data_IF_380845811567
#
_entry.id   IF_380845811567
#
_cell.length_a   1.000
_cell.length_b   1.000
_cell.length_c   1.000
_cell.angle_alpha   90.00
_cell.angle_beta   90.00
_cell.angle_gamma   90.00
#
_symmetry.space_group_name_H-M   'P 1'
#
loop_
_entity.id
_entity.type
_entity.pdbx_description
1 polymer ?
#
# COMPACT_ATOMS: atom_id res chain seq x y z
N UNK A 1 -6.29 9.80 -24.02
CA UNK A 1 -6.54 8.83 -23.43
C UNK A 1 -6.39 8.07 -22.03
N UNK A 2 -5.67 7.64 -21.98
CA UNK A 2 -4.93 6.92 -20.72
C UNK A 2 -4.78 7.82 -19.40
N UNK A 3 -4.58 8.90 -19.87
CA UNK A 3 -4.58 10.74 -18.54
C UNK A 3 -6.20 10.18 -17.49
N UNK A 4 -7.13 9.78 -18.49
CA UNK A 4 -8.57 9.88 -17.83
C UNK A 4 -8.40 8.55 -16.75
N UNK A 5 -9.56 9.00 -15.19
CA UNK A 5 -9.87 8.10 -14.59
C UNK A 5 -10.47 7.20 -14.74
N UNK A 6 -10.47 5.59 -13.78
CA UNK A 6 -11.07 4.94 -14.07
C UNK A 6 -12.56 5.08 -14.24
N UNK A 7 -12.76 5.76 -13.65
CA UNK A 7 -14.83 5.76 -13.95
C UNK A 7 -14.76 6.42 -15.18
N UNK A 8 -14.08 7.41 -15.77
CA UNK A 8 -14.10 8.34 -17.06
C UNK A 8 -14.30 6.93 -18.36
N UNK A 9 -12.99 6.25 -18.09
CA UNK A 9 -12.25 5.22 -18.85
C UNK A 9 -13.71 4.28 -19.06
N UNK A 10 -14.51 3.69 -17.78
CA UNK A 10 -15.40 2.80 -17.72
C UNK A 10 -16.33 3.43 -18.33
N UNK A 11 -16.90 4.34 -18.75
CA UNK A 11 -18.15 5.34 -19.56
C UNK A 11 -17.71 4.67 -20.80
N UNK A 12 -16.42 5.49 -21.33
CA UNK A 12 -15.75 5.14 -22.85
C UNK A 12 -15.67 3.76 -23.04
N UNK A 13 -15.79 3.09 -22.53
CA UNK A 13 -15.76 1.45 -22.81
C UNK A 13 -17.24 1.19 -23.02
N UNK A 14 -18.12 1.73 -22.25
CA UNK A 14 -19.63 0.93 -22.21
C UNK A 14 -20.40 2.12 -23.22
N UNK A 15 -19.75 3.08 -23.78
CA UNK A 15 -19.92 3.80 -25.11
C UNK A 15 -19.46 3.16 -26.05
N UNK A 16 -18.64 2.54 -25.86
CA UNK A 16 -17.84 2.18 -27.25
C UNK A 16 -17.36 2.61 -27.94
N UNK A 17 -16.72 3.96 -27.20
CA UNK A 17 -15.78 4.64 -27.57
C UNK A 17 -14.31 4.47 -27.96
N UNK A 18 -13.78 3.59 -27.16
CA UNK A 18 -12.56 2.54 -27.31
C UNK A 18 -13.33 1.38 -26.62
N UNK A 19 -11.97 0.06 -27.43
CA UNK A 19 -12.58 -1.20 -26.80
C UNK A 19 -11.41 -1.63 -25.41
N UNK A 20 -11.67 -2.62 -25.06
CA UNK A 20 -10.37 -2.85 -24.15
C UNK A 20 -9.34 -4.05 -24.40
N UNK A 21 -9.17 -4.19 -25.21
CA UNK A 21 -8.22 -4.53 -26.36
C UNK A 21 -7.55 -3.22 -26.47
N UNK A 22 -8.31 -2.06 -27.17
CA UNK A 22 -6.94 -0.56 -27.65
C UNK A 22 -6.71 -0.36 -26.26
N UNK A 23 -7.94 0.10 -25.35
CA UNK A 23 -7.10 0.42 -23.99
C UNK A 23 -5.81 -0.01 -23.34
N UNK A 24 -5.90 -1.71 -23.69
CA UNK A 24 -4.99 -2.26 -22.75
C UNK A 24 -3.21 -2.27 -23.99
N UNK A 25 -3.80 -1.71 -24.98
CA UNK A 25 -2.70 -2.24 -26.08
C UNK A 25 -1.74 -0.91 -25.57
N UNK A 26 -2.63 0.55 -25.88
CA UNK A 26 -1.86 1.90 -24.84
C UNK A 26 -1.03 2.01 -23.83
N UNK A 27 -1.69 1.41 -22.86
CA UNK A 27 -0.86 0.86 -21.90
C UNK A 27 0.38 0.05 -21.72
N UNK A 28 0.32 -1.51 -22.69
CA UNK A 28 1.14 -1.87 -22.51
C UNK A 28 2.30 -1.32 -23.34
N UNK A 29 2.24 -0.17 -24.50
CA UNK A 29 3.09 0.65 -25.15
C UNK A 29 3.66 1.45 -24.52
N UNK A 30 2.67 2.40 -23.81
CA UNK A 30 3.47 3.36 -23.02
C UNK A 30 4.21 2.31 -21.42
N UNK A 31 4.15 1.28 -21.37
CA UNK A 31 4.89 0.44 -19.85
C UNK A 31 5.96 0.18 -20.74
N UNK A 32 6.21 -0.48 -22.17
CA UNK A 32 7.76 -0.64 -22.95
C UNK A 32 8.44 0.56 -22.92
N UNK A 33 7.88 1.73 -23.25
CA UNK A 33 8.62 2.99 -23.40
C UNK A 33 9.18 3.48 -22.53
N UNK A 34 8.90 3.24 -20.90
CA UNK A 34 8.78 4.31 -19.88
C UNK A 34 9.44 3.43 -18.77
N UNK A 35 9.13 1.95 -18.64
CA UNK A 35 8.98 1.15 -17.24
C UNK A 35 11.16 1.03 -17.57
N UNK A 36 11.89 0.76 -18.37
CA UNK A 36 13.14 0.94 -18.08
C UNK A 36 13.75 1.78 -16.99
N UNK A 37 13.41 3.29 -17.79
CA UNK A 37 13.55 4.47 -16.45
C UNK A 37 13.15 4.39 -15.51
N UNK A 38 11.75 4.46 -15.38
CA UNK A 38 10.83 4.03 -13.99
C UNK A 38 10.98 3.33 -13.34
N UNK A 39 11.63 1.60 -13.59
CA UNK A 39 11.72 0.88 -12.75
C UNK A 39 10.17 0.54 -12.29
N UNK A 40 8.91 0.73 -12.34
CA UNK A 40 7.74 0.57 -11.64
C UNK A 40 7.19 -0.86 -11.83
N UNK A 41 7.69 -1.68 -13.04
CA UNK A 41 7.20 -3.29 -13.36
C UNK A 41 8.49 -3.80 -13.11
N UNK A 42 7.96 -4.79 -12.16
CA UNK A 42 9.07 -6.38 -11.96
C UNK A 42 8.66 -7.06 -13.03
N UNK A 43 7.23 -7.34 -13.14
CA UNK A 43 6.70 -8.44 -14.18
C UNK A 43 5.59 -7.47 -15.30
N UNK A 44 6.01 -7.37 -16.18
CA UNK A 44 4.69 -7.60 -17.27
C UNK A 44 3.91 -8.38 -17.86
N UNK A 45 2.28 -7.96 -17.95
CA UNK A 45 1.73 -9.49 -18.46
C UNK A 45 0.99 -9.41 -19.54
N UNK A 46 1.84 -9.00 -20.68
CA UNK A 46 1.54 -8.37 -21.93
C UNK A 46 0.50 -9.69 -22.47
N UNK A 47 0.53 -10.64 -23.01
CA UNK A 47 0.05 -11.80 -23.40
C UNK A 47 -1.70 -11.75 -22.69
N UNK A 48 -1.06 -12.05 -21.41
CA UNK A 48 -2.45 -12.25 -20.71
C UNK A 48 -3.33 -11.23 -20.59
N UNK A 49 -2.87 -9.92 -20.12
CA UNK A 49 -3.66 -9.04 -20.35
C UNK A 49 -4.48 -8.61 -21.87
N UNK A 50 -3.98 -8.93 -22.69
CA UNK A 50 -5.06 -8.86 -24.26
C UNK A 50 -5.60 -10.20 -24.40
N UNK A 51 -5.55 -11.17 -23.80
CA UNK A 51 -6.59 -12.21 -23.43
C UNK A 51 -7.60 -11.61 -22.83
N UNK A 52 -7.37 -11.34 -21.67
CA UNK A 52 -8.53 -10.78 -20.31
C UNK A 52 -9.31 -9.37 -21.05
N UNK A 53 -8.66 -8.89 -21.71
CA UNK A 53 -9.23 -7.77 -22.41
C UNK A 53 -10.04 -7.82 -23.37
N UNK A 54 -9.59 -8.90 -24.87
CA UNK A 54 -10.57 -9.56 -25.64
C UNK A 54 -12.21 -10.50 -24.88
N UNK A 55 -11.76 -10.61 -23.69
CA UNK A 55 -12.49 -11.40 -22.92
C UNK A 55 -13.74 -9.96 -22.12
N UNK A 56 -12.88 -8.79 -21.71
CA UNK A 56 -13.88 -7.87 -21.19
C UNK A 56 -14.41 -7.43 -22.31
N UNK A 57 -14.11 -7.37 -23.71
CA UNK A 57 -14.76 -6.65 -24.46
C UNK A 57 -15.56 -7.87 -25.27
N UNK A 58 -16.07 -8.95 -25.16
CA UNK A 58 -16.87 -9.77 -25.55
C UNK A 58 -17.96 -9.93 -24.40
N UNK A 59 -17.56 -9.69 -23.59
CA UNK A 59 -18.63 -9.77 -21.74
C UNK A 59 -19.47 -8.38 -22.27
N UNK A 60 -18.98 -7.09 -22.60
CA UNK A 60 -19.53 -5.93 -22.54
C UNK A 60 -20.34 -6.15 -23.64
N UNK A 61 -20.82 -6.63 -24.36
CA UNK A 61 -22.09 -6.76 -25.13
C UNK A 61 -22.71 -7.51 -24.76
N UNK A 62 -22.93 -8.12 -23.91
CA UNK A 62 -23.85 -8.90 -23.18
C UNK A 62 -24.78 -7.94 -21.73
N UNK A 63 -24.67 -6.67 -21.70
CA UNK A 63 -25.12 -6.17 -20.37
C UNK A 63 -25.03 -6.32 -18.76
N UNK A 64 -24.88 -5.67 -17.98
CA UNK A 64 -24.80 -5.87 -16.49
C UNK A 64 -23.14 -6.21 -16.36
N UNK A 65 -22.54 -4.89 -16.82
CA UNK A 65 -21.18 -5.70 -16.31
C UNK A 65 -20.85 -4.52 -15.26
N UNK A 66 -20.07 -4.94 -14.66
CA UNK A 66 -19.13 -4.17 -13.28
C UNK A 66 -18.49 -3.21 -14.09
N UNK A 67 -18.47 -1.74 -12.98
CA UNK A 67 -17.87 -0.18 -13.65
C UNK A 67 -16.15 -0.55 -14.11
N UNK A 68 -15.79 -1.88 -13.52
CA UNK A 68 -14.23 -2.55 -13.69
C UNK A 68 -14.04 -3.34 -14.61
N UNK A 69 -15.10 -3.72 -15.48
CA UNK A 69 -14.81 -4.61 -16.66
C UNK A 69 -14.08 -3.78 -17.59
N UNK A 70 -12.50 -5.05 -18.08
CA UNK A 70 -11.80 -4.03 -19.45
C UNK A 70 -11.12 -3.13 -18.68
N UNK A 71 -11.06 -2.76 -17.34
CA UNK A 71 -9.72 -1.71 -16.80
C UNK A 71 -8.70 -2.17 -16.55
N UNK A 72 -7.99 -1.41 -17.61
CA UNK A 72 -6.54 -1.98 -17.34
C UNK A 72 -5.65 -1.31 -15.74
N UNK A 73 -4.80 -2.48 -14.85
CA UNK A 73 -4.87 -2.27 -13.39
C UNK A 73 -3.38 -3.52 -12.99
N UNK A 74 -2.99 -2.75 -12.08
CA UNK A 74 -1.23 -3.55 -11.67
C UNK A 74 -1.77 -3.56 -10.39
N UNK A 75 -0.90 -4.82 -10.34
CA UNK A 75 -0.92 -5.43 -8.76
C UNK A 75 0.60 -4.74 -8.23
N UNK A 76 0.60 -4.90 -6.51
CA UNK A 76 1.90 -4.40 -6.20
C UNK A 76 2.59 -6.33 -5.84
N UNK A 77 3.78 -5.95 -6.20
CA UNK A 77 4.23 -7.56 -6.28
C UNK A 77 4.10 -8.31 -4.75
N UNK A 78 3.59 -7.77 -3.94
CA UNK A 78 2.93 -8.83 -2.48
C UNK A 78 1.88 -9.54 -2.90
N UNK A 79 1.32 -9.84 -3.69
CA UNK A 79 0.01 -10.41 -3.92
C UNK A 79 0.75 -11.82 -4.58
N UNK A 80 -0.29 -12.70 -4.33
CA UNK A 80 -0.23 -13.81 -4.97
C UNK A 80 -0.88 -14.24 -5.99
N UNK A 81 -0.59 -14.16 -7.02
CA UNK A 81 -1.40 -14.45 -8.51
C UNK A 81 -0.87 -15.59 -8.97
N UNK A 82 -2.20 -16.37 -9.58
CA UNK A 82 -1.82 -17.84 -10.25
C UNK A 82 -1.09 -17.74 -11.21
N UNK A 83 0.32 -18.29 -11.37
CA UNK A 83 0.91 -18.20 -12.44
C UNK A 83 1.84 -17.42 -12.57
N UNK A 84 1.48 -16.49 -11.75
CA UNK A 84 2.54 -15.64 -12.22
C UNK A 84 3.83 -15.20 -11.04
N UNK A 85 4.86 -15.12 -11.77
CA UNK A 85 5.93 -14.50 -9.93
C UNK A 85 5.55 -13.37 -9.18
N UNK A 86 5.54 -14.00 -7.88
CA UNK A 86 5.45 -13.14 -6.79
C UNK A 86 6.75 -13.02 -6.06
N UNK A 87 7.56 -11.81 -6.34
CA UNK A 87 8.42 -11.87 -5.13
C UNK A 87 8.55 -11.30 -4.48
N UNK A 88 8.15 -10.07 -3.66
CA UNK A 88 7.99 -9.02 -2.64
C UNK A 88 8.62 -8.31 -3.01
N UNK A 89 9.77 -7.87 -3.89
CA UNK A 89 10.84 -7.23 -4.19
C UNK A 89 11.98 -7.79 -4.15
N UNK A 90 12.05 -9.08 -3.42
CA UNK A 90 13.43 -9.78 -3.12
C UNK A 90 13.64 -10.80 -3.89
N UNK A 91 15.07 -11.05 -3.39
CA UNK A 91 15.51 -11.70 -3.75
C UNK A 91 15.11 -13.45 -3.24
N UNK A 92 14.76 -13.41 -1.95
CA UNK A 92 14.40 -14.80 -1.27
C UNK A 92 13.22 -15.13 -1.96
N UNK A 93 12.38 -14.62 -2.88
CA UNK A 93 11.04 -14.93 -3.51
C UNK A 93 11.25 -14.83 -5.51
N UNK A 94 12.70 -14.09 -5.62
CA UNK A 94 12.75 -14.05 -7.22
C UNK A 94 12.19 -14.92 -8.41
N UNK A 95 12.17 -16.28 -7.89
CA UNK A 95 11.90 -17.43 -8.40
C UNK A 95 10.64 -18.02 -8.48
N UNK A 96 9.63 -17.37 -7.24
CA UNK A 96 8.57 -18.29 -6.80
C UNK A 96 7.37 -17.95 -7.59
N UNK A 97 6.92 -18.70 -8.23
CA UNK A 97 5.22 -18.86 -8.79
C UNK A 97 4.49 -19.15 -8.20
N UNK A 98 3.54 -18.19 -7.86
CA UNK A 98 2.60 -18.24 -7.05
C UNK A 98 1.16 -19.42 -7.20
N UNK A 99 0.79 -20.43 -6.87
CA UNK A 99 -0.46 -21.38 -7.05
C UNK A 99 -1.02 -21.30 -6.86
N UNK A 100 -1.53 -19.70 -6.53
CA UNK A 100 -3.20 -19.49 -6.13
C UNK A 100 -3.43 -18.01 -6.13
N UNK A 101 -4.30 -17.03 -6.32
CA UNK A 101 -4.95 -15.90 -6.23
C UNK A 101 -4.89 -15.61 -4.79
N UNK A 102 -4.17 -14.25 -4.74
CA UNK A 102 -5.07 -13.64 -3.45
C UNK A 102 -6.56 -13.48 -3.64
N UNK A 103 -7.37 -13.34 -2.27
CA UNK A 103 -8.43 -12.82 -2.74
C UNK A 103 -8.83 -11.37 -2.86
N UNK A 104 -8.04 -10.75 -2.78
CA UNK A 104 -7.69 -9.72 -3.91
C UNK A 104 -7.75 -9.41 -5.15
N UNK A 105 -7.03 -10.27 -5.53
CA UNK A 105 -6.46 -10.46 -7.48
C UNK A 105 -7.71 -11.64 -7.76
N UNK A 106 -8.32 -12.09 -7.12
CA UNK A 106 -9.55 -12.71 -7.36
C UNK A 106 -11.22 -12.20 -7.52
N UNK A 107 -10.79 -11.24 -6.39
CA UNK A 107 -12.47 -10.06 -6.34
C UNK A 107 -12.54 -9.26 -7.80
N UNK A 108 -10.76 -9.35 -8.05
CA UNK A 108 -10.57 -7.93 -9.14
C UNK A 108 -10.65 -8.24 -10.55
N UNK A 109 -10.14 -10.12 -10.58
CA UNK A 109 -10.41 -10.52 -11.91
C UNK A 109 -11.89 -10.94 -12.14
N UNK A 110 -12.77 -11.49 -11.12
CA UNK A 110 -14.14 -11.82 -10.72
C UNK A 110 -15.10 -10.33 -11.63
N UNK A 111 -14.15 -9.26 -10.96
CA UNK A 111 -14.90 -7.98 -11.88
C UNK A 111 -14.45 -7.63 -13.09
N UNK A 112 -13.53 -8.62 -14.13
CA UNK A 112 -13.12 -7.93 -15.42
C UNK A 112 -12.22 -7.30 -15.04
N UNK A 113 -11.50 -7.14 -14.79
CA UNK A 113 -9.89 -6.21 -14.49
C UNK A 113 -8.79 -6.60 -15.71
N UNK A 114 -7.98 -5.75 -16.08
CA UNK A 114 -7.25 -6.60 -17.12
C UNK A 114 -5.97 -6.48 -16.37
N UNK A 115 -5.44 -7.19 -15.37
CA UNK A 115 -3.91 -7.38 -15.07
C UNK A 115 -2.81 -7.03 -16.36
N UNK A 116 -2.26 -5.67 -16.03
CA UNK A 116 -0.89 -5.57 -16.78
C UNK A 116 -0.06 -5.82 -16.25
N UNK A 117 0.49 -6.46 -15.24
CA UNK A 117 1.68 -6.91 -14.26
C UNK A 117 1.89 -6.78 -13.03
N UNK A 118 3.07 -6.93 -12.35
CA UNK A 118 3.65 -7.07 -11.17
C UNK A 118 4.17 -5.38 -10.69
N UNK A 119 3.99 -4.84 -9.91
CA UNK A 119 4.48 -3.42 -9.60
C UNK A 119 5.84 -3.40 -8.38
N UNK A 120 6.80 -2.97 -8.80
CA UNK A 120 7.95 -2.82 -7.87
C UNK A 120 7.28 -2.70 -6.81
N UNK A 121 8.31 -2.36 -5.65
CA UNK A 121 7.60 -2.39 -4.16
C UNK A 121 9.41 -2.50 -3.44
N UNK A 122 9.14 -1.54 -1.95
CA UNK A 122 10.12 -2.00 -0.86
C UNK A 122 10.46 -3.37 -0.75
N UNK A 123 11.46 -4.27 -0.61
CA UNK A 123 11.82 -5.78 0.05
C UNK A 123 10.76 -6.11 1.01
N UNK A 124 9.71 -6.95 1.01
CA UNK A 124 8.73 -7.58 2.19
C UNK A 124 8.03 -6.64 2.13
N UNK A 125 7.78 -5.53 2.24
CA UNK A 125 6.81 -3.93 2.12
C UNK A 125 7.95 -3.28 3.40
N UNK A 126 9.12 -3.47 3.31
CA UNK A 126 10.02 -2.70 4.64
C UNK A 126 10.90 -1.60 3.73
N UNK A 127 9.82 -0.45 4.04
CA UNK A 127 10.69 0.19 3.58
C UNK A 127 9.69 1.72 3.27
N UNK A 128 10.26 3.05 2.78
CA UNK A 128 9.46 3.99 2.92
C UNK A 128 9.75 5.21 1.54
N UNK A 129 10.66 4.31 0.36
CA UNK A 129 11.10 5.26 -0.70
C UNK A 129 11.44 4.20 -1.88
N UNK A 130 11.12 3.07 -1.89
CA UNK A 130 11.29 2.31 -2.84
C UNK A 130 12.35 1.64 -3.37
N UNK A 131 13.57 2.15 -2.43
CA UNK A 131 15.31 2.04 -2.99
C UNK A 131 15.65 0.23 -2.63
N UNK A 132 14.93 -0.20 -1.49
CA UNK A 132 15.45 -1.73 -1.26
C UNK A 132 14.57 -2.36 -1.96
N UNK A 133 14.36 -2.66 -3.18
CA UNK A 133 13.88 -3.69 -4.03
C UNK A 133 15.32 -4.42 -4.67
N UNK A 134 15.48 -5.85 -4.60
CA UNK A 134 16.37 -6.58 -5.56
C UNK A 134 16.56 -5.93 -6.52
N UNK A 135 15.14 -5.70 -7.25
CA UNK A 135 15.43 -5.64 -8.72
C UNK A 135 15.21 -3.94 -9.12
N UNK A 136 15.58 -3.29 -8.04
CA UNK A 136 16.76 -1.85 -8.05
C UNK A 136 15.55 -0.94 -7.75
N UNK A 137 15.84 0.78 -7.56
CA UNK A 137 14.93 1.44 -7.30
C UNK A 137 14.22 2.11 -7.82
N UNK A 138 13.32 2.23 -7.64
CA UNK A 138 12.05 3.01 -8.74
C UNK A 138 11.86 4.49 -8.88
N UNK A 139 11.97 5.24 -9.48
CA UNK A 139 11.54 6.96 -9.80
C UNK A 139 10.67 7.45 -9.48
N UNK A 140 10.38 7.93 -9.17
CA UNK A 140 9.03 9.30 -8.92
C UNK A 140 9.02 10.36 -10.61
N UNK A 141 8.33 9.91 -11.03
CA UNK A 141 7.54 10.04 -12.68
C UNK A 141 7.46 11.52 -12.34
N UNK A 142 7.67 12.44 -11.78
CA UNK A 142 7.93 14.18 -11.56
C UNK A 142 9.06 14.55 -12.02
N UNK A 143 9.79 13.35 -11.11
CA UNK A 143 11.50 14.01 -11.32
C UNK A 143 12.55 12.59 -10.54
N UNK A 144 13.08 11.91 -12.19
CA UNK A 144 13.33 10.75 -11.90
C UNK A 144 14.78 10.23 -11.00
N UNK A 145 15.15 12.09 -10.25
CA UNK A 145 16.02 11.69 -9.49
C UNK A 145 15.85 11.86 -7.61
N UNK A 146 14.12 11.27 -7.62
CA UNK A 146 13.58 11.65 -6.74
C UNK A 146 12.96 10.07 -6.38
N UNK A 147 12.49 9.93 -4.98
CA UNK A 147 11.97 8.60 -4.86
C UNK A 147 10.54 9.33 -4.76
N UNK A 148 9.41 7.34 -5.30
CA UNK A 148 8.11 8.08 -5.39
C UNK A 148 7.77 7.66 -3.89
N UNK A 149 8.47 6.96 -3.03
CA UNK A 149 7.73 6.54 -1.89
C UNK A 149 7.81 5.39 -1.60
N UNK A 150 7.42 4.70 -0.71
CA UNK A 150 7.18 3.37 -0.37
C UNK A 150 6.11 2.99 0.81
N UNK A 151 5.86 1.54 0.68
CA UNK A 151 6.39 0.12 -0.06
C UNK A 151 5.84 0.07 -1.19
N UNK A 152 4.55 0.55 -1.62
CA UNK A 152 4.18 0.84 -2.44
C UNK A 152 4.35 2.08 -3.83
N UNK A 153 5.42 2.14 -3.96
CA UNK A 153 6.68 3.12 -4.88
C UNK A 153 6.03 3.02 -6.34
N UNK A 154 6.48 1.51 -6.96
CA UNK A 154 6.26 1.02 -8.17
C UNK A 154 5.12 1.16 -8.39
N UNK A 155 3.61 0.78 -7.75
CA UNK A 155 1.75 1.15 -7.63
C UNK A 155 1.78 2.62 -7.77
N UNK A 156 2.23 3.54 -6.94
CA UNK A 156 2.09 4.76 -7.26
C UNK A 156 2.62 5.34 -8.79
N UNK A 157 4.12 5.28 -8.65
CA UNK A 157 4.74 6.08 -9.96
C UNK A 157 4.08 5.53 -11.44
N UNK A 158 3.21 3.70 -10.97
CA UNK A 158 3.00 3.16 -12.20
C UNK A 158 1.54 3.89 -12.57
N UNK A 159 0.64 4.46 -11.35
CA UNK A 159 -0.93 5.29 -11.38
C UNK A 159 -0.41 6.73 -12.23
N UNK A 160 0.69 7.57 -11.48
CA UNK A 160 0.78 8.56 -11.62
C UNK A 160 1.90 8.94 -12.76
N UNK A 161 2.29 7.92 -13.60
CA UNK A 161 3.24 7.90 -14.84
C UNK A 161 2.04 7.68 -16.09
N UNK A 162 0.92 7.28 -15.62
CA UNK A 162 -0.15 6.57 -16.42
C UNK A 162 0.55 5.24 -17.38
N UNK A 163 0.71 4.49 -16.69
CA UNK A 163 1.35 3.24 -16.97
C UNK A 163 0.19 2.37 -16.45
N UNK A 164 -0.71 2.42 -16.15
CA UNK A 164 -1.75 1.75 -15.02
C UNK A 164 -2.76 2.93 -15.09
N UNK A 165 -4.59 2.63 -14.83
CA UNK A 165 -5.45 3.12 -14.85
C UNK A 165 -5.33 3.42 -12.81
N UNK A 166 -5.12 2.30 -11.95
CA UNK A 166 -5.38 1.95 -10.85
C UNK A 166 -4.32 0.77 -10.34
N UNK A 167 -3.86 0.96 -9.52
CA UNK A 167 -2.95 -0.13 -8.92
C UNK A 167 -3.55 -0.43 -7.48
N UNK A 168 -3.02 -2.03 -7.39
CA UNK A 168 -3.17 -2.28 -5.47
C UNK A 168 -2.20 -1.86 -4.63
N UNK A 169 -2.01 -1.54 -3.53
CA UNK A 169 -0.43 -1.30 -2.84
C UNK A 169 -1.20 -1.67 -1.08
N UNK A 170 -0.28 -2.18 -0.28
CA UNK A 170 -0.28 -2.63 1.06
C UNK A 170 0.12 -1.25 1.33
N UNK A 171 -0.74 -1.38 2.79
CA UNK A 171 -0.30 -0.37 3.78
C UNK A 171 -0.07 -1.04 5.37
N UNK A 172 1.31 -1.09 6.04
CA UNK A 172 1.59 -1.43 6.86
C UNK A 172 1.86 -0.01 8.00
N UNK A 173 2.52 1.07 7.77
CA UNK A 173 2.90 2.03 8.49
C UNK A 173 2.58 3.34 7.57
N UNK A 174 1.77 2.99 6.20
CA UNK A 174 2.05 4.67 5.39
C UNK A 174 2.67 4.08 3.73
N UNK A 175 2.57 2.48 3.56
CA UNK A 175 3.10 2.21 2.58
C UNK A 175 2.25 2.41 0.99
N UNK A 176 0.57 2.86 1.37
CA UNK A 176 -0.40 3.35 0.50
C UNK A 176 -0.25 5.41 0.08
N UNK A 177 -0.43 5.77 1.77
CA UNK A 177 -0.90 7.13 1.55
C UNK A 177 0.78 8.12 1.50
N UNK A 178 1.88 7.16 1.67
CA UNK A 178 3.23 8.15 1.76
C UNK A 178 3.34 7.99 0.19
N UNK A 179 3.80 6.80 -0.65
CA UNK A 179 4.01 7.06 -2.28
C UNK A 179 2.77 7.79 -2.41
N UNK A 180 1.72 7.75 -2.33
CA UNK A 180 0.54 8.62 -3.38
C UNK A 180 0.53 9.63 -2.77
N UNK A 181 1.24 9.95 -1.96
CA UNK A 181 1.80 11.41 -1.42
C UNK A 181 2.56 12.02 -2.70
N UNK A 182 3.75 11.45 -2.61
CA UNK A 182 4.89 11.87 -2.98
C UNK A 182 4.47 11.59 -4.88
N UNK A 183 3.63 10.81 -5.34
CA UNK A 183 3.72 10.59 -6.72
C UNK A 183 2.30 11.81 -7.16
N UNK A 184 1.30 12.24 -5.84
CA UNK A 184 0.23 12.78 -6.28
C UNK A 184 -0.73 12.34 -6.98
N UNK A 185 -1.07 10.68 -5.98
CA UNK A 185 -2.02 10.16 -6.18
C UNK A 185 -3.38 10.13 -5.51
N UNK A 186 -4.37 9.69 -5.27
CA UNK A 186 -4.91 9.10 -4.50
C UNK A 186 -4.38 7.33 -4.35
N UNK A 187 -4.42 7.49 -2.76
CA UNK A 187 -4.09 6.54 -1.95
C UNK A 187 -4.81 6.31 -1.07
N UNK A 188 -5.75 5.11 -0.71
CA UNK A 188 -6.81 5.14 0.23
C UNK A 188 -6.17 3.50 1.25
N UNK A 189 -6.28 3.59 2.57
CA UNK A 189 -5.77 2.67 3.43
C UNK A 189 -7.26 2.21 4.15
N UNK A 190 -7.88 1.16 3.77
CA UNK A 190 -9.16 0.82 4.44
C UNK A 190 -9.04 0.50 6.14
N UNK A 191 -10.03 0.47 6.56
CA UNK A 191 -10.19 -0.10 7.78
C UNK A 191 -9.14 -1.30 8.33
N UNK A 192 -8.80 -1.77 9.47
CA UNK A 192 -8.27 -3.37 9.36
C UNK A 192 -9.09 -4.26 9.10
N UNK A 193 -9.08 -5.46 8.22
CA UNK A 193 -10.24 -6.69 8.21
C UNK A 193 -11.01 -6.37 7.28
N UNK A 194 -11.42 -4.24 6.89
CA UNK A 194 -12.41 -4.87 5.52
C UNK A 194 -12.04 -5.64 4.34
N UNK A 195 -10.80 -5.71 3.83
CA UNK A 195 -9.97 -6.12 3.12
C UNK A 195 -8.96 -7.20 3.17
N UNK A 196 -9.57 -8.69 2.57
CA UNK A 196 -8.77 -9.94 2.95
C UNK A 196 -7.18 -9.68 2.88
N UNK A 197 -6.65 -10.06 4.02
CA UNK A 197 -4.89 -10.31 3.35
C UNK A 197 -4.87 -11.61 3.43
N UNK A 198 -5.75 -13.04 2.92
CA UNK A 198 -5.34 -13.91 2.24
C UNK A 198 -4.36 -14.21 0.90
N UNK A 199 -3.63 -14.75 0.67
CA UNK A 199 -2.19 -14.80 -0.47
C UNK A 199 -1.65 -13.13 -0.33
N UNK A 200 -2.09 -12.21 0.53
CA UNK A 200 -0.52 -11.24 0.74
C UNK A 200 0.34 -11.61 1.61
N UNK A 201 1.44 -11.51 1.28
CA UNK A 201 2.50 -11.70 1.72
C UNK A 201 2.73 -11.05 3.04
N UNK A 202 2.67 -11.77 3.96
CA UNK A 202 2.87 -10.62 5.12
C UNK A 202 4.19 -10.05 5.84
N UNK A 203 3.88 -8.97 6.22
CA UNK A 203 5.63 -8.27 6.63
C UNK A 203 4.74 -8.13 8.22
N UNK A 204 3.70 -7.37 8.94
CA UNK A 204 3.36 -7.22 10.36
C UNK A 204 1.93 -7.56 10.32
N UNK A 205 1.47 -9.09 10.94
CA UNK A 205 -0.01 -9.70 10.49
C UNK A 205 -0.91 -8.50 11.29
N UNK A 206 -0.80 -7.71 11.79
CA UNK A 206 -1.79 -6.84 12.85
C UNK A 206 -2.31 -5.79 12.27
N UNK A 207 -1.05 -5.25 11.36
CA UNK A 207 -1.13 -4.21 10.67
C UNK A 207 -1.47 -4.01 9.31
N UNK A 208 -1.14 -5.03 8.40
CA UNK A 208 -0.94 -5.11 7.37
C UNK A 208 -1.98 -4.97 6.46
N UNK A 209 -2.56 -3.95 5.58
CA UNK A 209 -3.71 -3.62 5.14
C UNK A 209 -3.78 -3.92 3.70
N UNK A 210 -4.45 -3.78 2.73
CA UNK A 210 -4.22 -4.06 1.27
C UNK A 210 -5.82 -2.98 1.32
N UNK A 211 -5.33 -1.58 -0.05
CA UNK A 211 -5.77 -0.98 -0.53
C UNK A 211 -5.65 -0.46 -2.00
N UNK A 212 -6.21 0.76 -2.38
CA UNK A 212 -5.80 1.10 -3.74
C UNK A 212 -5.22 2.48 -3.93
N UNK A 213 -4.55 2.68 -5.18
CA UNK A 213 -3.78 3.54 -5.70
C UNK A 213 -4.50 4.28 -6.87
N UNK A 214 -4.98 5.44 -7.34
CA UNK A 214 -6.14 5.61 -8.14
C UNK A 214 -5.30 7.14 -8.62
N UNK A 215 -6.00 7.79 -9.29
CA UNK A 215 -6.21 9.26 -10.26
C UNK A 215 -7.14 9.95 -8.98
N UNK A 216 -7.91 9.29 -8.79
CA UNK A 216 -9.58 10.23 -8.27
C UNK A 216 -10.14 9.17 -6.98
N UNK A 217 -10.74 9.93 -5.78
CA UNK A 217 -11.40 9.33 -4.38
C UNK A 217 -12.38 8.88 -5.27
N UNK A 218 -13.23 8.58 -6.65
CA UNK A 218 -14.12 8.06 -6.97
C UNK A 218 -13.55 6.65 -7.27
N UNK A 219 -12.47 6.63 -8.25
CA UNK A 219 -11.86 5.33 -8.76
C UNK A 219 -11.40 4.56 -7.23
N UNK A 220 -10.80 5.14 -6.19
CA UNK A 220 -10.73 4.69 -5.21
C UNK A 220 -11.65 4.04 -4.27
N UNK A 221 -12.91 4.96 -4.37
CA UNK A 221 -14.47 3.88 -3.54
C UNK A 221 -14.60 2.77 -4.94
N UNK A 222 -14.34 2.65 -5.98
CA UNK A 222 -15.35 1.53 -7.05
C UNK A 222 -14.05 0.60 -6.82
N UNK A 223 -12.97 1.19 -6.82
CA UNK A 223 -11.83 -0.40 -6.62
C UNK A 223 -12.03 -1.12 -4.96
N UNK A 224 -12.29 -0.08 -4.12
CA UNK A 224 -13.14 -0.45 -2.61
C UNK A 224 -14.17 -1.17 -2.36
N UNK A 225 -15.14 -1.14 -3.47
CA UNK A 225 -16.03 -1.94 -3.18
C UNK A 225 -16.23 -2.94 -3.76
N UNK A 226 -15.38 -3.35 -4.93
CA UNK A 226 -14.73 -4.36 -5.39
C UNK A 226 -13.82 -5.32 -4.24
N UNK A 227 -12.76 -4.83 -3.75
CA UNK A 227 -11.98 -5.22 -2.44
C UNK A 227 -12.38 -6.19 -1.50
N UNK A 228 -13.69 -5.18 -0.91
CA UNK A 228 -13.89 -5.24 0.51
C UNK A 228 -14.77 -6.34 0.57
N UNK A 229 -14.94 -6.70 2.11
CA UNK A 229 -16.18 -7.84 2.71
C UNK A 229 -15.22 -9.01 3.08
N UNK A 230 -16.23 -9.70 3.76
CA UNK A 230 -16.10 -10.98 4.48
C UNK A 230 -14.98 -11.92 3.81
N UNK A 231 -13.99 -12.51 3.85
CA UNK A 231 -13.32 -13.85 3.53
C UNK A 231 -12.71 -14.90 4.54
N UNK A 232 -13.80 -15.93 5.19
CA UNK A 232 -13.68 -16.77 5.39
C UNK A 232 -12.29 -17.59 5.78
N UNK A 233 -11.12 -17.11 4.59
CA UNK A 233 -9.90 -17.53 4.99
C UNK A 233 -9.03 -16.71 5.81
N UNK A 234 -8.95 -15.36 5.91
CA UNK A 234 -8.48 -14.90 6.61
C UNK A 234 -9.50 -14.32 8.26
N UNK A 235 -8.93 -15.07 9.38
CA UNK A 235 -9.68 -15.35 10.48
C UNK A 235 -9.66 -13.45 10.90
N UNK A 236 -9.18 -12.70 10.32
CA UNK A 236 -9.13 -11.23 10.95
C UNK A 236 -10.36 -10.60 9.87
N UNK A 237 -10.24 -11.08 8.50
CA UNK A 237 -12.18 -10.24 7.91
C UNK A 237 -12.95 -9.65 8.75
N UNK A 238 -13.09 -8.69 8.69
CA UNK A 238 -14.68 -8.41 9.45
C UNK A 238 -15.62 -8.69 9.00
N UNK A 239 -16.98 -9.24 9.53
CA UNK A 239 -18.20 -9.71 8.95
C UNK A 239 -19.19 -8.62 8.83
N UNK A 240 -19.16 -7.50 7.88
CA UNK A 240 -20.28 -6.27 7.44
C UNK A 240 -20.36 -6.36 6.72
N UNK A 241 -21.45 -5.91 6.22
CA UNK A 241 -21.96 -5.26 4.74
C UNK A 241 -20.92 -4.44 4.11
N UNK A 242 -20.75 -4.48 2.74
CA UNK A 242 -19.98 -3.84 1.91
C UNK A 242 -20.97 -2.56 1.65
N UNK A 243 -20.77 -1.05 2.17
CA UNK A 243 -21.61 -0.27 1.36
C UNK A 243 -21.04 0.53 0.37
N UNK A 244 -21.95 0.55 -0.69
CA UNK A 244 -21.50 1.56 -1.99
C UNK A 244 -20.51 2.77 -1.48
N UNK A 245 -19.23 3.11 -1.17
CA UNK A 245 -18.80 3.39 -1.17
C UNK A 245 -18.37 4.73 -1.90
N UNK A 246 -19.39 4.56 -3.34
CA UNK A 246 -19.27 5.89 -4.03
C UNK A 246 -20.60 7.04 -4.11
N UNK A 247 -21.84 6.39 -2.99
CA UNK A 247 -23.19 6.98 -2.80
C UNK A 247 -23.07 8.24 -2.07
N UNK A 248 -21.95 8.53 -1.85
CA UNK A 248 -21.93 10.35 -0.74
C UNK A 248 -21.05 10.80 -0.91
N UNK A 249 -20.12 10.42 -2.38
CA UNK A 249 -19.12 11.08 -2.51
C UNK A 249 -19.69 12.91 -3.24
N UNK A 250 -20.16 12.95 -3.80
CA UNK A 250 -20.99 14.01 -4.20
C UNK A 250 -21.85 14.97 -2.96
N UNK A 251 -21.85 14.44 -1.65
CA UNK A 251 -23.03 15.12 -0.90
C UNK A 251 -22.23 16.29 -0.42
N UNK A 252 -23.10 17.09 0.45
CA UNK A 252 -22.84 17.99 0.86
C UNK A 252 -21.37 18.19 2.31
N UNK A 253 -20.66 19.21 1.89
CA UNK A 253 -19.70 19.11 3.33
C UNK A 253 -20.31 20.14 4.43
N UNK A 254 -21.46 20.72 4.53
CA UNK A 254 -22.10 21.85 4.84
C UNK A 254 -22.23 20.68 6.55
N UNK A 255 -21.52 21.54 7.70
CA UNK A 255 -21.84 20.79 8.74
C UNK A 255 -20.76 20.09 8.92
N UNK A 256 -19.54 19.38 8.08
CA UNK A 256 -18.50 18.57 8.52
C UNK A 256 -17.97 19.14 9.67
N UNK A 257 -17.27 18.52 10.80
CA UNK A 257 -15.97 19.27 11.43
C UNK A 257 -15.03 18.18 11.07
N UNK A 258 -13.98 18.65 10.89
CA UNK A 258 -12.70 19.03 10.69
C UNK A 258 -11.47 18.82 11.67
N UNK A 259 -11.00 18.16 11.97
CA UNK A 259 -10.06 18.00 13.00
C UNK A 259 -8.77 18.46 13.06
N UNK A 260 -7.85 19.48 13.25
CA UNK A 260 -6.40 19.30 13.11
C UNK A 260 -5.67 19.15 14.02
N UNK A 261 -4.78 18.25 14.02
CA UNK A 261 -4.03 17.66 15.14
C UNK A 261 -3.13 18.76 15.36
N UNK A 262 -2.51 19.85 16.59
CA UNK A 262 -1.82 20.55 16.78
C UNK A 262 -0.40 20.21 16.22
N UNK A 263 -0.20 18.93 16.52
CA UNK A 263 1.11 18.39 16.86
C UNK A 263 1.60 17.82 15.23
N UNK A 264 0.70 17.54 14.63
CA UNK A 264 0.90 17.45 12.80
C UNK A 264 1.41 18.81 12.52
N UNK A 265 1.22 20.00 12.83
CA UNK A 265 1.74 21.29 12.34
C UNK A 265 3.34 21.43 13.49
N UNK A 266 3.74 20.80 13.89
CA UNK A 266 5.14 21.48 14.96
C UNK A 266 6.67 20.97 13.91
N UNK A 267 7.37 21.63 14.90
CA UNK A 267 8.97 21.49 14.54
C UNK A 267 8.88 20.58 13.02
N UNK A 268 9.86 20.61 12.09
CA UNK A 268 9.81 19.58 11.01
C UNK A 268 9.31 19.33 9.90
N UNK A 269 7.86 19.79 9.98
CA UNK A 269 6.89 20.40 8.87
C UNK A 269 7.57 21.13 7.55
N UNK A 270 7.41 20.97 6.22
CA UNK A 270 8.18 21.76 5.41
C UNK A 270 7.20 22.90 5.09
N UNK A 271 7.67 24.44 4.28
CA UNK A 271 6.83 25.19 4.70
C UNK A 271 5.71 25.09 3.53
N UNK A 272 6.08 24.48 2.35
CA UNK A 272 5.30 23.52 1.24
C UNK A 272 4.43 22.66 1.07
N UNK A 273 4.30 21.51 2.21
CA UNK A 273 3.45 21.00 2.75
C UNK A 273 2.78 21.39 3.77
N UNK A 274 2.96 22.37 4.58
CA UNK A 274 1.62 23.45 5.20
C UNK A 274 0.93 24.34 4.41
N UNK A 275 1.61 24.91 3.45
CA UNK A 275 0.87 25.72 2.71
C UNK A 275 -0.16 24.93 2.36
N UNK A 276 0.12 23.77 1.46
CA UNK A 276 -0.45 22.90 0.65
C UNK A 276 -1.92 22.61 1.41
N UNK A 277 -1.82 21.89 2.57
CA UNK A 277 -2.82 21.85 3.85
C UNK A 277 -3.33 23.16 4.11
N UNK A 278 -2.94 23.83 4.03
CA UNK A 278 -3.78 25.03 4.25
C UNK A 278 -4.50 25.40 3.33
N UNK A 279 -4.15 25.55 2.07
CA UNK A 279 -4.78 25.68 0.91
C UNK A 279 -6.33 24.73 0.76
N UNK A 280 -5.84 23.31 1.14
CA UNK A 280 -6.97 22.87 1.23
C UNK A 280 -8.07 23.00 2.43
N UNK A 281 -7.64 23.26 3.33
CA UNK A 281 -8.54 23.40 4.75
C UNK A 281 -9.01 24.98 4.35
N UNK A 282 -8.88 25.99 3.43
CA UNK A 282 -9.41 27.10 3.22
C UNK A 282 -10.35 26.64 2.14
N UNK A 283 -10.35 25.54 0.79
CA UNK A 283 -11.38 25.23 0.15
C UNK A 283 -12.52 24.34 1.54
N UNK A 284 -12.13 23.27 2.38
CA UNK A 284 -13.15 22.57 3.23
C UNK A 284 -14.15 23.82 3.50
N UNK A 285 -13.52 24.71 3.93
CA UNK A 285 -14.27 26.27 5.19
C UNK A 285 -15.48 26.61 3.63
N UNK A 286 -14.72 27.13 2.58
CA UNK A 286 -15.98 27.60 1.61
C UNK A 286 -17.01 26.48 0.86
N UNK A 287 -16.57 25.30 1.31
CA UNK A 287 -17.70 24.29 1.36
C UNK A 287 -18.61 23.93 2.41
N UNK A 288 -18.97 24.90 3.35
CA UNK A 288 -18.92 24.47 4.54
C UNK A 288 -18.90 23.53 5.66
N UNK A 289 -17.35 23.33 5.78
CA UNK A 289 -16.78 22.20 6.65
C UNK A 289 -16.34 23.37 7.40
N UNK A 290 -16.56 22.91 9.03
CA UNK A 290 -16.00 23.82 10.27
C UNK A 290 -14.16 22.99 11.12
N UNK A 291 -13.53 24.27 11.02
CA UNK A 291 -12.38 23.58 11.05
C UNK A 291 -11.99 23.65 12.97
N UNK A 292 -11.42 22.92 13.58
CA UNK A 292 -11.56 23.18 14.86
C UNK A 292 -10.03 22.06 15.33
N UNK A 293 -9.20 23.09 15.92
CA UNK A 293 -7.57 22.12 16.49
C UNK A 293 -8.57 21.14 17.53
N UNK A 294 -7.23 20.23 17.32
CA UNK A 294 -7.28 18.84 18.59
C UNK A 294 -6.04 18.31 19.06
N UNK A 295 -6.35 18.00 19.73
CA UNK A 295 -4.61 17.05 20.11
C UNK A 295 -4.86 15.40 20.62
N UNK A 296 -3.59 15.28 19.58
CA UNK A 296 -3.45 13.62 20.02
C UNK A 296 -1.89 13.44 20.75
N UNK A 297 -1.89 13.95 22.74
CA UNK A 297 -0.78 13.82 23.29
C UNK A 297 -0.05 12.72 23.11
N UNK A 298 -0.61 11.64 22.55
CA UNK A 298 0.59 10.37 23.03
C UNK A 298 1.12 10.05 21.13
N UNK A 299 0.78 10.82 19.83
CA UNK A 299 0.94 11.12 18.72
C UNK A 299 2.35 10.66 18.45
N UNK A 300 3.69 11.41 19.66
CA UNK A 300 4.92 11.36 19.61
C UNK A 300 5.42 9.56 19.99
N UNK A 301 4.34 9.11 20.13
CA UNK A 301 5.30 7.69 20.64
C UNK A 301 5.08 6.87 19.74
N UNK A 302 4.49 7.12 18.28
CA UNK A 302 3.91 6.10 17.63
C UNK A 302 5.04 5.69 16.53
N UNK A 303 6.12 6.41 16.05
CA UNK A 303 6.67 6.08 15.45
C UNK A 303 7.61 4.74 16.33
N UNK A 304 8.31 5.28 17.72
CA UNK A 304 9.03 4.12 18.35
C UNK A 304 7.77 2.76 19.04
N UNK A 305 6.80 2.31 19.09
CA UNK A 305 5.72 1.48 19.00
C UNK A 305 5.96 0.80 18.02
N UNK A 306 5.14 1.95 16.79
CA UNK A 306 5.64 0.93 15.70
C UNK A 306 6.63 -0.05 15.18
N UNK A 307 7.93 0.51 15.10
CA UNK A 307 9.40 -0.07 15.21
C UNK A 307 9.93 -0.87 16.34
N UNK A 308 8.73 -0.91 17.28
CA UNK A 308 9.01 -2.80 17.86
C UNK A 308 7.80 -3.78 17.63
N UNK A 309 7.08 -3.09 17.43
CA UNK A 309 5.75 -3.96 17.08
C UNK A 309 5.81 -4.46 15.72
N UNK A 310 5.92 -3.76 14.33
CA UNK A 310 6.19 -4.11 13.30
C UNK A 310 7.58 -5.39 12.72
N UNK A 311 8.58 -4.99 13.84
CA UNK A 311 9.83 -5.86 13.25
C UNK A 311 9.87 -7.20 14.15
N UNK A 312 8.96 -7.12 15.20
CA UNK A 312 8.73 -8.34 15.90
C UNK A 312 7.74 -9.45 14.99
N UNK A 313 7.05 -8.74 14.43
CA UNK A 313 5.89 -9.52 13.65
C UNK A 313 6.72 -9.99 12.10
N UNK A 314 7.45 -9.53 11.74
CA UNK A 314 7.98 -9.29 10.73
C UNK A 314 9.23 -11.02 10.55
N UNK A 315 9.90 -10.59 12.66
CA UNK A 315 10.55 -11.89 13.05
C UNK A 315 9.83 -13.36 12.44
N UNK A 316 8.73 -13.19 12.99
CA UNK A 316 8.14 -14.39 13.03
C UNK A 316 7.74 -14.70 11.91
N UNK A 317 6.80 -13.62 11.22
CA UNK A 317 6.35 -13.85 9.46
C UNK A 317 7.44 -14.60 8.74
N UNK A 318 8.86 -14.08 8.47
CA UNK A 318 9.63 -13.76 7.92
C UNK A 318 10.60 -15.03 7.67
N UNK A 319 10.01 -16.00 9.07
CA UNK A 319 10.95 -17.51 9.41
C UNK A 319 10.76 -18.94 9.03
N UNK A 320 9.61 -18.53 8.20
CA UNK A 320 9.28 -19.53 6.93
C UNK A 320 10.21 -19.43 5.62
N UNK A 321 11.61 -18.44 5.84
CA UNK A 321 12.03 -18.49 4.19
C UNK A 321 13.15 -19.33 4.74
N UNK A 322 13.11 -20.71 4.80
CA UNK A 322 14.51 -21.04 5.25
C UNK A 322 15.07 -21.85 4.09
N UNK A 323 14.92 -21.57 2.68
CA UNK A 323 15.31 -22.15 1.50
C UNK A 323 14.89 -24.22 1.63
N UNK A 324 14.01 -24.52 2.51
CA UNK A 324 14.21 -25.90 2.03
C UNK A 324 12.51 -25.81 1.36
N UNK A 325 11.25 -25.11 1.22
CA UNK A 325 9.83 -24.97 0.26
C UNK A 325 9.82 -24.80 -0.36
N UNK A 326 10.73 -23.60 -0.82
CA UNK A 326 10.00 -22.59 -1.94
C UNK A 326 10.96 -21.56 -1.64
N UNK A 327 11.25 -20.71 -2.67
CA UNK A 327 12.41 -19.07 -2.70
C UNK A 327 13.89 -19.50 -3.21
N UNK A 328 14.34 -18.59 -2.72
CA UNK A 328 15.84 -19.03 -2.94
C UNK A 328 16.39 -20.11 -2.28
N UNK A 329 17.71 -20.13 -2.49
CA UNK A 329 18.01 -21.35 -1.85
C UNK A 329 19.50 -21.26 -1.88
N UNK A 330 20.38 -21.29 -1.18
CA UNK A 330 22.06 -20.72 -1.09
C UNK A 330 22.82 -21.97 -1.82
N UNK A 331 23.53 -22.03 -2.66
CA UNK A 331 24.14 -22.87 -3.57
C UNK A 331 25.42 -23.98 -2.75
N UNK A 332 25.14 -25.04 -3.22
CA UNK A 332 26.29 -26.35 -2.42
C UNK A 332 26.21 -26.10 -0.98
N UNK A 333 25.43 -25.63 -0.10
CA UNK A 333 25.86 -25.90 1.59
C UNK A 333 26.05 -26.78 1.90
N UNK A 334 27.54 -26.49 2.95
CA UNK A 334 28.14 -27.84 3.59
C UNK A 334 27.05 -28.74 4.82
N UNK A 335 26.17 -28.27 5.28
CA UNK A 335 25.09 -28.58 5.98
C UNK A 335 24.10 -27.96 6.04
N UNK A 336 23.04 -28.35 7.48
CA UNK A 336 21.74 -28.26 7.26
C UNK A 336 21.87 -26.56 8.04
N UNK A 337 22.64 -26.17 9.05
CA UNK A 337 23.06 -24.84 9.48
C UNK A 337 23.49 -24.12 8.65
N UNK A 338 24.35 -24.49 7.97
CA UNK A 338 25.03 -23.66 6.38
C UNK A 338 24.36 -23.26 5.69
N UNK A 339 23.33 -24.27 5.37
CA UNK A 339 21.69 -23.50 4.24
C UNK A 339 21.04 -22.84 4.84
N UNK A 340 20.72 -22.78 6.08
CA UNK A 340 19.91 -22.06 6.52
C UNK A 340 20.49 -20.34 6.48
N UNK A 341 21.66 -20.36 6.80
CA UNK A 341 22.53 -19.15 7.76
C UNK A 341 22.37 -18.64 6.15
N UNK A 342 23.08 -19.51 5.03
CA UNK A 342 23.55 -18.45 4.02
C UNK A 342 22.09 -18.04 3.27
N UNK A 343 21.16 -18.98 3.26
CA UNK A 343 20.33 -18.54 2.08
C UNK A 343 19.31 -17.31 2.68
N UNK A 344 19.58 -17.44 4.54
CA UNK A 344 19.05 -16.03 4.61
C UNK A 344 19.95 -14.89 4.59
N UNK A 345 20.96 -14.94 4.58
CA UNK A 345 21.91 -14.24 4.72
C UNK A 345 22.27 -13.43 3.33
N UNK A 346 22.25 -14.57 1.88
CA UNK A 346 22.17 -14.35 0.97
C UNK A 346 20.67 -13.56 0.34
N UNK A 347 19.69 -14.12 0.76
CA UNK A 347 18.60 -14.11 0.33
C UNK A 347 17.77 -12.39 0.91
N UNK A 348 17.94 -12.25 1.73
CA UNK A 348 17.61 -11.21 2.36
C UNK A 348 18.53 -9.90 1.86
N UNK A 349 17.57 -9.05 1.41
CA UNK A 349 18.88 -7.14 1.83
C UNK A 349 18.77 -6.72 3.06
N UNK A 350 18.99 -5.59 3.67
CA UNK A 350 19.93 -5.15 4.43
C UNK A 350 19.09 -4.67 5.33
N UNK A 351 17.93 -4.21 4.94
CA UNK A 351 16.93 -3.20 5.73
C UNK A 351 15.84 -4.69 6.40
N UNK A 352 15.72 -5.61 5.30
CA UNK A 352 14.89 -6.80 6.25
C UNK A 352 15.67 -7.55 6.87
N UNK A 353 17.11 -7.43 6.96
CA UNK A 353 18.00 -8.50 7.76
C UNK A 353 17.90 -7.61 9.09
N UNK A 354 17.84 -6.30 9.22
CA UNK A 354 17.81 -5.46 10.57
C UNK A 354 16.53 -5.51 10.93
N UNK A 355 15.05 -5.63 10.31
CA UNK A 355 14.23 -5.67 11.21
C UNK A 355 13.84 -6.81 11.14
N UNK A 356 14.39 -8.00 11.27
CA UNK A 356 14.42 -9.65 11.43
C UNK A 356 14.76 -9.32 12.85
N UNK A 357 16.38 -8.97 12.82
CA UNK A 357 17.49 -8.44 13.91
C UNK A 357 16.82 -7.96 15.39
N UNK A 358 16.30 -6.88 14.72
CA UNK A 358 15.38 -6.21 15.98
C UNK A 358 14.34 -6.92 16.67
N UNK A 359 13.40 -7.08 15.59
CA UNK A 359 12.18 -7.92 16.38
C UNK A 359 12.77 -9.65 16.92
N UNK A 360 13.28 -10.05 16.59
CA UNK A 360 13.95 -11.16 16.94
C UNK A 360 14.44 -10.88 18.61
N UNK A 361 15.33 -9.79 18.92
CA UNK A 361 15.69 -9.42 20.31
C UNK A 361 14.32 -8.57 20.68
N UNK A 362 13.48 -7.73 20.30
CA UNK A 362 12.55 -7.73 21.17
C UNK A 362 11.33 -8.80 21.83
N UNK A 363 11.03 -9.78 20.55
CA UNK A 363 11.05 -11.14 21.33
C UNK A 363 11.55 -11.93 22.31
N UNK A 364 12.72 -11.69 22.59
CA UNK A 364 13.64 -12.68 23.58
C UNK A 364 13.63 -12.76 25.28
N UNK A 365 13.69 -13.85 26.02
CA UNK A 365 13.49 -13.89 27.00
C UNK A 365 13.86 -12.60 27.73
N UNK A 366 13.43 -11.68 28.93
CA UNK A 366 14.11 -10.99 29.53
C UNK A 366 13.26 -9.52 28.52
N UNK A 367 13.15 -9.27 27.51
CA UNK A 367 13.07 -7.95 26.99
C UNK A 367 11.39 -8.39 26.15
N UNK A 368 10.88 -9.31 26.03
CA UNK A 368 9.74 -9.36 25.94
C UNK A 368 8.60 -8.04 26.46
N UNK A 369 8.46 -8.53 27.76
CA UNK A 369 7.98 -7.31 28.53
C UNK A 369 8.48 -6.16 28.55
N UNK A 370 9.83 -5.83 28.10
CA UNK A 370 10.02 -4.13 28.16
C UNK A 370 9.92 -3.69 27.04
N UNK A 371 9.72 -4.05 25.92
CA UNK A 371 9.58 -3.80 24.79
C UNK A 371 8.44 -4.04 23.70
N UNK A 372 7.84 -5.77 23.63
CA UNK A 372 6.91 -5.85 22.78
C UNK A 372 5.32 -5.55 23.67
N UNK A 373 4.99 -6.15 24.59
CA UNK A 373 3.91 -5.45 25.49
C UNK A 373 3.79 -4.30 26.23
N UNK A 374 4.86 -3.41 26.53
CA UNK A 374 4.88 -1.73 26.48
C UNK A 374 4.75 -1.47 25.29
N UNK A 375 4.90 -1.44 24.12
CA UNK A 375 4.45 -1.34 23.18
C UNK A 375 3.04 -1.44 22.60
N UNK A 376 2.55 -2.85 22.81
CA UNK A 376 1.04 -2.73 22.87
C UNK A 376 0.10 -2.11 23.76
N UNK A 377 1.00 -1.82 24.84
CA UNK A 377 -0.08 -1.07 26.00
C UNK A 377 -0.04 0.85 25.19
N UNK A 378 1.07 0.89 24.79
CA UNK A 378 1.57 2.67 23.74
C UNK A 378 0.14 2.20 22.93
N UNK A 379 -0.02 1.40 21.84
CA UNK A 379 -1.02 1.14 20.97
C UNK A 379 -2.48 1.90 21.54
N UNK A 380 -2.55 0.97 22.80
CA UNK A 380 -3.97 1.28 23.01
C UNK A 380 -4.62 2.90 23.74
N UNK A 381 -2.75 3.58 24.32
CA UNK A 381 -2.97 4.94 24.26
C UNK A 381 -3.15 5.78 23.13
N UNK A 382 -2.43 5.47 22.33
CA UNK A 382 -2.44 6.30 21.02
C UNK A 382 -4.06 6.43 20.66
N UNK A 383 -4.77 5.00 20.38
CA UNK A 383 -5.94 4.76 20.13
C UNK A 383 -6.74 5.21 20.90
N UNK A 384 -6.59 5.64 22.19
CA UNK A 384 -7.39 6.26 23.22
C UNK A 384 -7.45 7.53 22.53
N UNK A 385 -6.64 8.22 22.17
CA UNK A 385 -6.93 9.81 21.93
C UNK A 385 -7.20 9.85 20.38
N UNK A 386 -7.30 9.27 19.29
CA UNK A 386 -8.31 9.13 18.21
C UNK A 386 -10.05 9.20 18.84
N UNK A 387 -10.30 8.08 19.67
CA UNK A 387 -11.40 7.87 20.08
C UNK A 387 -12.11 8.66 20.92
N UNK A 388 -11.28 9.78 21.68
CA UNK A 388 -12.33 11.37 22.13
C UNK A 388 -12.44 11.96 21.14
N UNK A 389 -10.89 12.32 20.74
CA UNK A 389 -10.93 13.50 19.25
C UNK A 389 -12.17 13.30 18.39
N UNK A 390 -12.46 11.93 18.08
CA UNK A 390 -13.83 11.55 17.25
C UNK A 390 -14.87 11.80 17.90
N UNK A 391 -15.17 12.23 19.36
CA UNK A 391 -16.34 12.50 19.50
C UNK A 391 -16.90 13.95 19.48
N UNK A 392 -15.63 14.78 18.40
CA UNK A 392 -15.72 16.17 18.77
C UNK A 392 -15.70 16.13 17.59
N UNK A 393 -14.94 15.56 16.31
CA UNK A 393 -15.27 15.57 15.08
C UNK A 393 -15.50 14.59 14.35
N UNK A 394 -15.71 14.80 13.03
CA UNK A 394 -16.06 13.82 12.12
C UNK A 394 -14.68 13.17 11.05
N UNK A 395 -13.83 14.29 11.14
CA UNK A 395 -12.75 13.26 10.05
C UNK A 395 -11.45 14.25 11.01
N UNK A 396 -10.30 13.97 10.64
CA UNK A 396 -9.08 14.21 11.17
C UNK A 396 -8.22 14.53 9.58
N UNK A 397 -7.69 16.07 9.33
CA UNK A 397 -6.52 15.99 8.46
C UNK A 397 -5.35 16.52 9.12
N UNK A 398 -4.46 16.15 8.21
CA UNK A 398 -3.35 16.56 8.58
C UNK A 398 -2.04 15.83 7.49
N UNK A 399 -1.05 16.52 7.20
CA UNK A 399 0.11 16.08 6.41
C UNK A 399 0.40 14.64 6.12
N UNK A 400 0.43 14.28 5.07
CA UNK A 400 0.72 12.85 4.97
C UNK A 400 2.32 12.33 5.62
N UNK A 401 3.39 13.15 4.79
CA UNK A 401 5.16 13.60 5.31
C UNK A 401 5.68 14.74 5.80
N UNK A 402 6.21 15.16 6.69
CA UNK A 402 7.29 16.18 6.32
C UNK A 402 7.61 16.91 5.34
N UNK A 403 8.02 15.77 4.42
CA UNK A 403 8.49 17.10 2.96
C UNK A 403 7.46 16.25 1.80
N UNK A 404 8.14 16.93 0.95
CA UNK A 404 8.10 16.16 -0.54
C UNK A 404 8.97 15.31 -1.11
N UNK A 405 8.76 14.68 -2.11
CA UNK A 405 9.65 13.36 -2.62
C UNK A 405 11.30 13.86 -2.33
N UNK A 406 11.81 13.29 -1.71
CA UNK A 406 13.95 13.27 -1.57
C UNK A 406 14.08 12.69 -2.49
N UNK A 407 15.51 13.11 -2.60
CA UNK A 407 16.69 12.70 -4.05
C UNK A 407 16.92 11.24 -3.33
N UNK A 408 16.62 10.17 -4.36
CA UNK A 408 17.93 9.19 -4.21
C UNK A 408 18.64 8.97 -3.77
N UNK A 409 18.92 7.86 -3.04
CA UNK A 409 20.31 7.88 -1.88
C UNK A 409 20.82 8.35 -0.94
N UNK A 410 19.94 9.79 -0.60
CA UNK A 410 20.03 10.89 0.21
C UNK A 410 19.68 10.46 1.92
N UNK A 411 18.72 9.59 1.94
CA UNK A 411 18.57 9.55 3.43
C UNK A 411 19.23 8.03 3.75
N UNK A 412 20.38 7.69 4.36
CA UNK A 412 20.90 6.79 4.26
C UNK A 412 20.81 6.12 5.89
N UNK A 413 20.72 7.26 7.05
CA UNK A 413 20.25 6.74 8.07
C UNK A 413 19.33 6.11 8.45
N UNK A 414 18.84 4.94 9.11
CA UNK A 414 17.70 4.51 9.15
C UNK A 414 16.78 5.17 9.99
N UNK A 415 17.20 6.28 11.40
CA UNK A 415 16.19 6.67 11.88
C UNK A 415 15.81 8.10 11.24
N UNK A 416 16.11 8.31 10.14
CA UNK A 416 16.22 9.52 9.49
C UNK A 416 14.90 9.20 8.43
N UNK A 417 15.28 7.91 7.94
CA UNK A 417 14.20 6.96 7.11
C UNK A 417 12.86 6.95 7.73
N UNK A 418 13.34 6.76 8.87
CA UNK A 418 11.76 6.20 9.59
C UNK A 418 10.68 7.52 10.43
N UNK A 419 11.55 8.69 10.24
CA UNK A 419 10.52 10.00 10.37
C UNK A 419 9.81 10.53 9.54
N UNK A 420 10.08 9.99 8.45
CA UNK A 420 9.41 10.06 7.08
C UNK A 420 7.81 9.77 7.36
N UNK A 421 7.68 8.83 8.16
CA UNK A 421 6.24 7.91 8.19
C UNK A 421 5.87 8.63 9.72
N UNK A 422 6.26 9.75 10.42
CA UNK A 422 5.83 10.25 11.75
C UNK A 422 4.11 10.27 11.54
N UNK A 423 3.51 11.15 10.53
CA UNK A 423 2.12 11.87 10.55
C UNK A 423 1.10 10.25 9.80
N UNK A 424 2.04 9.31 9.39
CA UNK A 424 1.24 8.03 9.19
C UNK A 424 1.13 7.01 10.65
N UNK A 425 1.77 6.89 10.91
CA UNK A 425 2.27 5.47 11.78
C UNK A 425 0.96 6.05 13.05
N UNK A 426 0.49 6.61 13.64
CA UNK A 426 -0.32 6.97 14.53
C UNK A 426 -2.05 6.82 13.80
N UNK A 427 -1.96 7.08 13.05
CA UNK A 427 -3.62 6.48 12.73
C UNK A 427 -3.58 4.87 12.11
N UNK A 428 -2.42 3.92 11.96
CA UNK A 428 -2.17 2.57 11.81
C UNK A 428 -2.91 2.18 13.43
N UNK A 429 -2.64 2.29 14.16
CA UNK A 429 -2.61 1.69 15.43
C UNK A 429 -4.06 2.17 16.23
N UNK A 430 -5.53 2.49 15.34
CA UNK A 430 -6.92 3.13 15.57
C UNK A 430 -7.30 2.02 14.95
N UNK A 431 -7.05 1.70 14.05
CA UNK A 431 -8.01 0.30 13.18
C UNK A 431 -7.01 -0.77 13.74
N UNK A 432 -6.45 -1.72 14.84
CA UNK A 432 -5.42 -3.17 14.61
C UNK A 432 -6.52 -3.14 15.49
N UNK A 433 -6.75 -4.74 15.38
CA UNK A 433 -7.74 -5.50 16.30
C UNK A 433 -7.06 -5.74 17.61
N UNK A 434 -7.77 -4.87 18.44
CA UNK A 434 -7.87 -4.80 20.23
C UNK A 434 -7.97 -6.69 20.45
N UNK A 435 -7.27 -7.76 20.38
CA UNK A 435 -7.81 -8.47 21.19
C UNK A 435 -7.67 -8.28 22.77
N UNK A 436 -8.68 -8.61 23.29
CA UNK A 436 -8.29 -8.58 24.91
C UNK A 436 -7.54 -9.81 25.02
N UNK A 437 -6.20 -9.34 25.46
CA UNK A 437 -5.31 -10.76 26.06
C UNK A 437 -6.13 -10.75 28.02
#
# INVERSE_FOLDING_TARGET
MIEKTAAELSQALANGEISSVELTQSYLDRIKKYNEELNSYITVCEESALVQAKEADKKRVHSDSSPLLGIPLAHKDIFCTNGVTTTCGSRMLHNFIAPYDATVVGKLNDAGVVMLGKTNMDEFAMGSSNETSFFGPVRNPWDTNRVPGGSSGGSAAAVAADLCTMATGTDTGGSIRQPAAFCGITGFKPSYGRVSRWGMIAFASSLDQAGPLTKSAEDAALMTNVMAGLDKKDSTSIDKPVEDYTATLNDSLEGLKIGIPKQHFAEGLTADVEKGIQAALCEYEKLGASITEVDLPNNHLSVSAYYVVAPAEASANLSRYDGVRYGYRCANPVDLEDMYNRTRSEGFGEEVKRRILVGTYALSAGYYDAYYRKAQKIRRLIKNDFVETFKEVDVIIGPTSPHTAFELGTKTDPVTMYLEDIYTLSLIHISAPTRPY
#
